data_IF_630335579851
#
_entry.id   IF_630335579851
#
_cell.length_a   1.000
_cell.length_b   1.000
_cell.length_c   1.000
_cell.angle_alpha   90.00
_cell.angle_beta   90.00
_cell.angle_gamma   90.00
#
_symmetry.space_group_name_H-M   'P 1'
#
loop_
_entity.id
_entity.type
_entity.pdbx_description
1 polymer ?
#
# COMPACT_ATOMS: atom_id res chain seq x y z
N UNK A 1 3.03 51.99 20.84
CA UNK A 1 2.55 52.29 19.45
C UNK A 1 4.07 52.50 18.67
N UNK A 2 4.31 51.82 17.54
CA UNK A 2 5.51 51.72 16.70
C UNK A 2 5.12 52.20 15.72
N UNK A 3 6.27 53.18 15.38
CA UNK A 3 5.66 54.29 14.50
C UNK A 3 5.41 53.91 12.36
N UNK A 4 5.11 53.99 12.22
CA UNK A 4 4.49 53.79 10.83
C UNK A 4 5.80 53.15 9.85
N UNK A 5 7.18 54.27 9.91
CA UNK A 5 7.89 54.50 9.40
C UNK A 5 9.38 53.02 9.47
N UNK A 6 9.05 52.41 10.55
CA UNK A 6 9.80 50.83 11.15
C UNK A 6 9.28 49.98 9.67
N UNK A 7 7.71 49.64 9.67
CA UNK A 7 7.56 48.38 8.55
C UNK A 7 7.47 48.49 7.64
N UNK A 8 8.05 49.85 6.87
CA UNK A 8 8.56 49.62 5.53
C UNK A 8 9.67 49.27 5.35
N UNK A 9 10.89 49.73 6.12
CA UNK A 9 11.94 49.33 6.56
C UNK A 9 12.91 47.58 6.69
N UNK A 10 12.12 47.12 7.52
CA UNK A 10 11.52 45.69 7.63
C UNK A 10 10.90 45.04 6.13
N UNK A 11 10.54 45.51 5.20
CA UNK A 11 10.27 44.45 4.35
C UNK A 11 11.04 44.51 3.04
N UNK A 12 12.17 45.43 3.48
CA UNK A 12 13.36 45.84 2.30
C UNK A 12 14.06 44.78 3.16
N UNK A 13 14.37 43.77 2.72
CA UNK A 13 15.46 42.77 3.05
C UNK A 13 16.49 43.51 2.07
N UNK A 14 17.78 42.92 2.06
CA UNK A 14 19.03 43.85 1.18
C UNK A 14 18.69 42.56 -0.18
N UNK A 15 18.12 41.61 0.18
CA UNK A 15 18.39 40.57 -0.99
C UNK A 15 16.78 41.13 -1.84
N UNK A 16 15.71 41.38 -1.34
CA UNK A 16 14.48 41.60 -2.10
C UNK A 16 15.28 43.02 -3.22
N UNK A 17 15.49 43.52 -2.46
CA UNK A 17 16.17 45.38 -2.76
C UNK A 17 17.09 44.79 -4.08
N UNK A 18 18.37 44.16 -4.13
CA UNK A 18 19.16 43.75 -4.68
C UNK A 18 18.20 42.33 -6.00
N UNK A 19 17.39 42.08 -5.84
CA UNK A 19 16.51 41.38 -6.80
C UNK A 19 15.57 42.16 -7.47
N UNK A 20 15.30 43.32 -6.68
CA UNK A 20 14.29 44.16 -7.40
C UNK A 20 15.19 44.82 -8.26
N UNK A 21 16.19 45.50 -8.19
CA UNK A 21 17.09 46.54 -8.84
C UNK A 21 17.76 45.42 -9.81
N UNK A 22 18.31 44.58 -9.67
CA UNK A 22 18.28 43.25 -11.07
C UNK A 22 17.27 43.32 -11.94
N UNK A 23 16.24 43.11 -11.38
CA UNK A 23 15.12 42.56 -12.46
C UNK A 23 14.65 43.74 -13.09
N UNK A 24 14.82 45.10 -12.23
CA UNK A 24 14.25 46.28 -13.29
C UNK A 24 15.70 46.82 -13.95
N UNK A 25 16.95 46.36 -13.63
CA UNK A 25 17.96 46.87 -14.78
C UNK A 25 18.20 45.84 -16.14
N UNK A 26 17.58 44.21 -15.63
CA UNK A 26 17.64 43.26 -16.44
C UNK A 26 16.53 43.80 -17.63
N UNK A 27 15.70 44.18 -17.09
CA UNK A 27 14.12 44.88 -17.89
C UNK A 27 14.27 46.07 -18.81
N UNK A 28 14.87 46.71 -18.29
CA UNK A 28 15.40 48.04 -18.95
C UNK A 28 16.53 47.55 -20.11
N UNK A 29 17.79 47.04 -19.67
CA UNK A 29 18.55 46.89 -20.61
C UNK A 29 17.68 45.31 -21.82
N UNK A 30 17.08 44.96 -21.87
CA UNK A 30 15.97 44.22 -21.95
C UNK A 30 15.60 44.56 -23.30
N UNK A 31 15.08 45.72 -23.30
CA UNK A 31 14.39 46.79 -23.98
C UNK A 31 15.04 47.69 -25.22
N UNK A 32 16.50 47.35 -25.09
CA UNK A 32 17.38 48.09 -25.70
C UNK A 32 18.52 46.72 -26.27
N UNK A 33 18.35 45.63 -25.50
CA UNK A 33 18.94 44.39 -26.09
C UNK A 33 18.84 43.54 -27.64
N UNK A 34 17.63 44.02 -28.16
CA UNK A 34 17.35 43.82 -29.25
C UNK A 34 18.29 44.49 -30.55
N UNK A 35 18.65 45.77 -29.79
CA UNK A 35 18.63 46.66 -31.53
C UNK A 35 19.75 46.83 -31.43
N UNK A 36 21.39 46.12 -30.42
CA UNK A 36 22.55 46.59 -30.34
C UNK A 36 22.95 44.71 -29.70
N UNK A 37 24.02 44.32 -30.78
CA UNK A 37 24.59 42.94 -30.10
C UNK A 37 25.33 42.95 -29.03
N UNK A 38 26.21 44.22 -29.19
CA UNK A 38 27.20 44.84 -27.91
C UNK A 38 26.38 44.83 -26.33
N UNK A 39 25.07 45.46 -26.86
CA UNK A 39 24.10 45.55 -25.57
C UNK A 39 23.83 44.08 -24.58
N UNK A 40 23.36 43.50 -26.23
CA UNK A 40 22.64 42.21 -25.70
C UNK A 40 23.77 41.41 -24.66
N UNK A 41 25.49 41.45 -24.99
CA UNK A 41 26.43 40.84 -24.60
C UNK A 41 26.71 41.43 -23.16
N UNK A 42 26.03 42.48 -22.99
CA UNK A 42 26.70 43.13 -21.59
C UNK A 42 24.80 42.73 -20.74
N UNK A 43 24.18 42.57 -21.47
CA UNK A 43 22.67 42.00 -20.75
C UNK A 43 22.91 40.83 -20.34
N UNK A 44 23.34 39.80 -21.09
CA UNK A 44 23.82 38.40 -20.83
C UNK A 44 25.17 38.11 -19.56
N UNK A 45 25.73 39.24 -19.54
CA UNK A 45 27.16 38.93 -18.58
C UNK A 45 26.39 39.74 -17.52
N UNK A 46 26.03 40.60 -17.50
CA UNK A 46 24.84 40.86 -16.12
C UNK A 46 23.77 40.66 -15.45
N UNK A 47 23.32 39.49 -15.86
CA UNK A 47 22.41 38.34 -15.83
C UNK A 47 23.17 37.11 -15.12
N UNK A 48 24.22 36.94 -15.70
CA UNK A 48 25.36 35.96 -15.22
C UNK A 48 25.70 36.06 -13.98
N UNK A 49 26.46 37.29 -14.07
CA UNK A 49 26.81 38.42 -12.88
C UNK A 49 25.39 38.41 -11.68
N UNK A 50 24.67 38.59 -11.75
CA UNK A 50 23.52 38.67 -10.79
C UNK A 50 23.21 37.47 -10.10
N UNK A 51 22.78 36.52 -11.06
CA UNK A 51 22.70 34.90 -10.69
C UNK A 51 23.83 34.47 -9.82
N UNK A 52 24.86 34.79 -9.99
CA UNK A 52 26.12 34.41 -9.13
C UNK A 52 25.95 35.26 -7.72
N UNK A 53 25.74 36.56 -7.65
CA UNK A 53 25.57 37.18 -6.46
C UNK A 53 24.35 37.05 -5.36
N UNK A 54 23.53 36.07 -6.42
CA UNK A 54 22.23 36.04 -5.17
C UNK A 54 22.30 34.26 -4.90
N UNK A 55 22.87 33.73 -5.52
CA UNK A 55 23.35 32.05 -5.25
C UNK A 55 24.49 32.37 -4.25
N UNK A 56 25.41 33.23 -4.51
CA UNK A 56 26.07 33.17 -2.84
C UNK A 56 25.42 33.96 -1.91
N UNK A 57 24.93 34.90 -2.14
CA UNK A 57 23.84 34.98 -0.76
C UNK A 57 22.82 33.86 -0.65
N UNK A 58 22.53 33.02 -1.28
CA UNK A 58 22.09 31.66 -0.41
C UNK A 58 20.72 31.92 -1.36
N UNK A 59 20.15 32.81 -1.83
CA UNK A 59 18.71 32.98 -2.43
C UNK A 59 18.53 32.24 -3.76
N UNK A 60 18.84 30.92 -3.70
CA UNK A 60 18.32 29.74 -5.24
C UNK A 60 17.36 30.31 -5.93
N UNK A 61 16.06 30.33 -4.78
CA UNK A 61 14.58 30.56 -5.93
C UNK A 61 14.91 31.66 -6.71
N UNK A 62 15.39 33.00 -5.91
CA UNK A 62 16.04 34.31 -6.89
C UNK A 62 16.40 34.16 -8.26
N UNK A 63 18.08 33.16 -8.11
CA UNK A 63 19.11 33.21 -9.15
C UNK A 63 18.40 32.09 -9.89
N UNK A 64 17.53 30.91 -9.73
CA UNK A 64 16.95 29.97 -10.79
C UNK A 64 15.65 31.17 -11.49
N UNK A 65 14.70 32.09 -10.76
CA UNK A 65 13.92 32.75 -11.96
C UNK A 65 15.12 33.85 -12.51
N UNK A 66 16.17 34.27 -11.80
CA UNK A 66 17.12 34.82 -13.01
C UNK A 66 17.29 34.26 -14.27
N UNK A 67 18.19 32.53 -14.00
CA UNK A 67 18.63 31.94 -15.51
C UNK A 67 17.04 31.70 -16.11
N UNK A 68 15.88 31.59 -15.65
CA UNK A 68 14.73 31.35 -16.22
C UNK A 68 14.10 32.20 -17.19
N UNK A 69 13.98 33.74 -16.76
CA UNK A 69 13.60 34.52 -17.54
C UNK A 69 15.30 35.07 -18.42
N UNK A 70 16.62 35.08 -18.53
CA UNK A 70 17.11 35.08 -19.19
C UNK A 70 17.22 34.04 -20.49
N UNK A 71 17.06 32.61 -20.40
CA UNK A 71 17.16 31.58 -20.70
C UNK A 71 15.84 32.07 -21.38
N UNK A 72 14.53 32.07 -21.01
CA UNK A 72 13.18 33.23 -22.05
C UNK A 72 13.81 33.73 -22.38
N UNK A 73 14.38 34.91 -22.70
CA UNK A 73 14.48 36.37 -22.92
C UNK A 73 15.24 35.75 -24.47
N UNK A 74 16.40 35.00 -24.17
CA UNK A 74 17.51 34.13 -25.19
C UNK A 74 16.94 33.18 -26.05
N UNK A 75 15.55 32.49 -25.37
CA UNK A 75 14.99 31.99 -26.54
C UNK A 75 14.19 32.64 -27.43
N UNK A 76 13.48 33.64 -27.02
CA UNK A 76 12.67 34.98 -27.42
C UNK A 76 13.34 35.28 -28.75
N UNK A 77 14.56 35.80 -28.53
CA UNK A 77 15.41 36.44 -29.44
C UNK A 77 15.97 35.38 -30.07
N UNK A 78 16.37 34.26 -30.20
CA UNK A 78 16.33 32.87 -31.37
C UNK A 78 15.27 32.82 -32.06
N UNK A 79 14.22 32.96 -31.50
CA UNK A 79 12.90 32.24 -31.69
C UNK A 79 12.60 33.65 -33.45
N UNK A 80 12.46 34.75 -32.87
CA UNK A 80 11.98 36.06 -33.29
C UNK A 80 13.32 36.30 -34.57
N UNK A 81 14.68 36.20 -34.09
CA UNK A 81 15.53 36.49 -35.02
C UNK A 81 15.71 35.17 -36.09
N UNK A 82 15.87 34.07 -35.96
CA UNK A 82 15.57 32.70 -36.97
C UNK A 82 14.32 33.04 -37.81
N UNK A 83 13.57 33.76 -37.78
CA UNK A 83 12.27 33.52 -38.50
C UNK A 83 11.53 31.92 -37.88
N UNK A 84 9.86 32.42 -37.49
CA UNK A 84 8.98 31.35 -36.73
C UNK A 84 9.26 29.53 -37.39
N UNK A 85 9.23 29.82 -38.86
CA UNK A 85 8.83 28.77 -39.55
C UNK A 85 10.54 27.68 -39.50
N UNK A 86 11.54 28.13 -39.04
CA UNK A 86 12.41 27.14 -38.33
C UNK A 86 12.60 26.43 -36.78
N UNK A 87 11.94 27.20 -36.27
CA UNK A 87 12.02 26.82 -34.95
C UNK A 87 10.31 25.54 -34.42
N UNK A 88 9.56 26.32 -35.12
CA UNK A 88 7.85 25.42 -34.96
C UNK A 88 8.17 24.17 -35.22
N UNK A 89 8.75 23.22 -35.88
CA UNK A 89 8.32 21.69 -36.01
C UNK A 89 10.04 21.41 -34.98
N UNK A 90 10.72 22.06 -34.48
CA UNK A 90 11.06 21.43 -32.65
C UNK A 90 10.38 21.44 -31.83
N UNK A 91 9.78 22.86 -31.05
CA UNK A 91 8.59 23.03 -30.45
C UNK A 91 7.40 21.63 -30.62
N UNK A 92 7.07 21.69 -32.03
CA UNK A 92 6.01 20.82 -32.31
C UNK A 92 6.33 19.42 -31.92
N UNK A 93 7.72 18.74 -32.59
CA UNK A 93 8.38 17.88 -32.26
C UNK A 93 8.56 17.36 -30.28
N UNK A 94 8.64 18.25 -29.74
CA UNK A 94 9.70 18.03 -28.23
C UNK A 94 8.09 17.93 -27.64
N UNK A 95 6.87 18.97 -27.88
CA UNK A 95 5.55 18.69 -27.33
C UNK A 95 4.88 17.54 -27.78
N UNK A 96 5.17 16.90 -28.64
CA UNK A 96 4.94 15.99 -29.00
C UNK A 96 5.34 14.63 -28.47
N UNK A 97 6.67 14.78 -28.68
CA UNK A 97 7.56 13.56 -27.65
C UNK A 97 6.52 13.65 -26.55
N UNK A 98 7.28 14.60 -25.39
CA UNK A 98 6.62 15.13 -23.70
C UNK A 98 4.95 14.30 -24.30
N UNK A 99 4.46 14.49 -25.13
CA UNK A 99 2.77 14.32 -25.06
C UNK A 99 3.09 12.47 -24.95
N UNK A 100 3.13 12.03 -25.81
CA UNK A 100 3.63 10.69 -26.10
C UNK A 100 4.13 9.93 -25.00
N UNK A 101 5.27 10.74 -24.75
CA UNK A 101 5.83 10.07 -23.29
C UNK A 101 5.04 9.71 -22.01
N UNK A 102 4.15 11.06 -22.32
CA UNK A 102 3.55 10.85 -20.56
C UNK A 102 1.82 9.75 -20.98
N UNK A 103 1.88 9.76 -22.27
CA UNK A 103 0.62 8.83 -22.04
C UNK A 103 1.42 7.53 -22.35
N UNK A 104 2.22 7.08 -22.72
CA UNK A 104 3.47 5.98 -22.97
C UNK A 104 3.71 5.38 -21.29
N UNK A 105 4.25 6.65 -20.59
CA UNK A 105 4.01 6.26 -19.01
C UNK A 105 2.83 6.10 -18.15
N UNK A 106 1.78 6.61 -18.93
CA UNK A 106 0.55 6.47 -17.62
C UNK A 106 -0.50 4.90 -18.22
N UNK A 107 0.04 4.87 -19.57
CA UNK A 107 -0.73 3.62 -20.28
C UNK A 107 0.35 2.15 -19.55
N UNK A 108 1.63 2.32 -18.87
CA UNK A 108 2.45 1.17 -18.82
C UNK A 108 1.70 1.41 -16.84
N UNK A 109 2.00 2.51 -16.41
CA UNK A 109 1.20 2.21 -15.30
C UNK A 109 -0.12 2.06 -14.87
N UNK A 110 -0.90 2.18 -15.40
CA UNK A 110 -2.40 0.80 -15.19
C UNK A 110 -1.86 -0.33 -16.15
N UNK A 111 -0.92 -0.30 -17.13
CA UNK A 111 -1.46 -1.79 -17.01
C UNK A 111 0.06 -2.48 -15.88
N UNK A 112 0.50 -2.48 -15.32
CA UNK A 112 1.14 -2.64 -14.18
C UNK A 112 0.22 -3.04 -12.83
N UNK A 113 -0.50 -1.83 -12.84
CA UNK A 113 -1.10 -1.85 -12.12
C UNK A 113 -2.51 -3.09 -11.98
N UNK A 114 -3.20 -3.13 -13.43
CA UNK A 114 -4.08 -4.15 -13.27
C UNK A 114 -3.40 -5.68 -13.40
N UNK A 115 -2.45 -5.92 -13.84
CA UNK A 115 -1.73 -7.13 -13.63
C UNK A 115 -1.41 -7.31 -12.04
N UNK A 116 -1.61 -6.50 -11.26
CA UNK A 116 -0.86 -6.84 -9.84
C UNK A 116 -2.19 -7.49 -9.24
N UNK A 117 -3.03 -6.19 -9.59
CA UNK A 117 -4.39 -6.90 -9.32
C UNK A 117 -4.82 -8.24 -9.66
N UNK A 118 -4.49 -8.73 -10.67
CA UNK A 118 -5.24 -9.89 -11.03
C UNK A 118 -4.36 -10.84 -10.81
N UNK A 119 -2.80 -10.72 -10.54
CA UNK A 119 -2.27 -11.55 -9.54
C UNK A 119 -2.78 -11.77 -7.92
N UNK A 120 -2.81 -10.60 -7.24
CA UNK A 120 -3.24 -10.76 -6.37
C UNK A 120 -4.77 -11.81 -5.65
N UNK A 121 -5.54 -11.19 -7.00
CA UNK A 121 -6.84 -12.05 -6.72
C UNK A 121 -6.33 -13.80 -7.15
N UNK A 122 -5.76 -13.98 -8.26
CA UNK A 122 -5.28 -15.54 -8.42
C UNK A 122 -4.45 -15.91 -7.42
N UNK A 123 -3.97 -15.19 -6.70
CA UNK A 123 -3.44 -15.67 -5.24
C UNK A 123 -3.72 -15.73 -3.91
N UNK A 124 -4.58 -14.54 -4.17
CA UNK A 124 -6.30 -15.27 -2.81
C UNK A 124 -7.07 -16.42 -3.22
N UNK A 125 -7.36 -16.56 -4.39
CA UNK A 125 -7.93 -17.66 -5.13
C UNK A 125 -7.23 -18.99 -4.52
N UNK A 126 -6.28 -19.08 -4.95
CA UNK A 126 -5.79 -20.31 -4.59
C UNK A 126 -5.60 -20.53 -3.00
N UNK A 127 -4.75 -19.10 -2.22
CA UNK A 127 -4.87 -19.64 -0.80
C UNK A 127 -5.90 -19.81 -0.51
N UNK A 128 -6.96 -19.54 -1.00
CA UNK A 128 -8.69 -19.90 -0.43
C UNK A 128 -9.13 -21.33 -0.89
N UNK A 129 -8.59 -21.84 -1.65
CA UNK A 129 -8.82 -23.11 -2.08
C UNK A 129 -8.17 -23.66 -1.18
N UNK A 130 -6.95 -23.50 -1.21
CA UNK A 130 -6.03 -24.92 -0.41
C UNK A 130 -6.34 -24.34 1.09
N UNK A 131 -6.96 -23.32 1.86
CA UNK A 131 -7.56 -23.39 3.14
C UNK A 131 -9.03 -24.57 2.50
N UNK A 132 -9.82 -24.33 2.11
CA UNK A 132 -10.63 -24.77 2.30
C UNK A 132 -10.90 -26.94 2.23
N UNK A 133 -9.47 -27.08 1.32
CA UNK A 133 -9.21 -28.29 0.97
C UNK A 133 -8.82 -28.72 2.40
N UNK A 134 -7.47 -28.28 2.98
CA UNK A 134 -6.90 -28.34 4.56
C UNK A 134 -8.33 -28.56 5.61
N UNK A 135 -8.98 -27.71 5.42
CA UNK A 135 -10.11 -27.87 6.72
C UNK A 135 -11.38 -29.25 6.31
N UNK A 136 -11.60 -29.44 5.37
CA UNK A 136 -12.09 -30.27 4.39
C UNK A 136 -11.05 -31.54 5.02
N UNK A 137 -9.90 -31.94 4.60
CA UNK A 137 -8.89 -32.79 5.21
C UNK A 137 -8.75 -32.88 6.91
N UNK A 138 -8.54 -31.96 7.37
CA UNK A 138 -8.51 -32.12 9.00
C UNK A 138 -9.73 -32.55 9.40
N UNK A 139 -11.26 -32.38 9.04
CA UNK A 139 -12.60 -32.90 9.53
C UNK A 139 -12.50 -34.34 8.92
N UNK A 140 -12.04 -34.93 7.47
CA UNK A 140 -11.54 -35.84 7.37
C UNK A 140 -11.20 -37.05 8.03
N UNK A 141 -9.26 -36.48 8.50
CA UNK A 141 -9.15 -37.21 9.69
C UNK A 141 -9.21 -37.43 10.88
N UNK A 142 -9.75 -35.92 12.05
CA UNK A 142 -10.71 -36.35 12.82
C UNK A 142 -11.87 -37.09 12.87
N UNK A 143 -12.52 -37.27 11.33
CA UNK A 143 -13.68 -38.32 11.48
C UNK A 143 -12.98 -39.78 11.70
N UNK A 144 -11.78 -39.75 11.07
CA UNK A 144 -11.67 -41.41 10.83
C UNK A 144 -10.21 -41.67 12.17
N UNK A 145 -10.02 -40.51 13.11
CA UNK A 145 -9.02 -41.00 14.28
C UNK A 145 -10.68 -40.94 15.59
N UNK A 146 -11.75 -40.32 15.37
CA UNK A 146 -12.89 -40.52 16.25
C UNK A 146 -13.66 -42.02 16.43
N UNK A 147 -13.34 -42.36 15.19
CA UNK A 147 -13.97 -44.06 14.70
C UNK A 147 -13.01 -45.01 15.68
N UNK A 148 -11.55 -44.54 15.31
CA UNK A 148 -10.62 -45.48 16.14
C UNK A 148 -10.30 -45.00 17.38
N UNK A 149 -10.88 -44.22 18.29
CA UNK A 149 -11.50 -43.86 19.47
C UNK A 149 -12.32 -44.87 20.58
N UNK A 150 -13.51 -44.39 19.41
CA UNK A 150 -14.81 -44.93 20.14
C UNK A 150 -15.15 -46.35 19.84
N UNK A 151 -14.15 -46.87 19.60
CA UNK A 151 -13.56 -48.63 19.93
C UNK A 151 -12.99 -49.25 20.82
N UNK A 152 -12.13 -48.60 21.82
CA UNK A 152 -11.70 -48.88 22.93
C UNK A 152 -12.36 -48.21 24.08
N UNK A 153 -12.89 -47.16 23.40
CA UNK A 153 -13.83 -46.24 24.58
C UNK A 153 -15.18 -47.62 25.05
N UNK A 154 -15.99 -47.19 23.99
CA UNK A 154 -16.83 -48.09 23.96
C UNK A 154 -16.57 -49.91 25.04
N UNK A 155 -15.06 -50.21 24.48
CA UNK A 155 -14.70 -51.04 25.19
C UNK A 155 -14.50 -51.20 26.87
N UNK A 156 -13.87 -50.10 27.02
CA UNK A 156 -13.07 -49.62 28.40
C UNK A 156 -14.74 -49.37 29.54
N UNK A 157 -15.82 -48.67 28.58
CA UNK A 157 -17.42 -48.82 29.28
C UNK A 157 -17.88 -49.93 29.03
N UNK A 158 -17.64 -50.67 28.35
CA UNK A 158 -18.62 -52.31 28.80
C UNK A 158 -18.19 -53.13 29.83
N UNK A 159 -16.81 -53.02 30.06
CA UNK A 159 -16.01 -53.85 30.58
C UNK A 159 -16.29 -53.28 31.99
N UNK A 160 -16.47 -51.72 32.30
CA UNK A 160 -16.55 -51.04 33.89
C UNK A 160 -18.18 -51.39 34.00
N UNK A 161 -18.97 -51.73 32.96
CA UNK A 161 -20.23 -52.11 33.53
C UNK A 161 -20.40 -53.12 33.97
N UNK A 162 -19.56 -54.13 33.08
CA UNK A 162 -19.98 -55.44 33.31
C UNK A 162 -19.16 -55.79 34.91
N UNK A 163 -18.24 -55.37 35.06
CA UNK A 163 -17.61 -54.92 36.70
C UNK A 163 -18.20 -54.65 37.61
N UNK A 164 -18.96 -53.13 37.67
CA UNK A 164 -20.39 -52.95 38.62
C UNK A 164 -21.53 -54.03 38.19
N UNK A 165 -21.41 -54.57 37.26
CA UNK A 165 -22.96 -55.12 37.71
C UNK A 165 -22.45 -56.77 37.85
N UNK A 166 -21.76 -56.76 38.63
CA UNK A 166 -21.23 -57.86 39.40
C UNK A 166 -21.01 -59.35 38.75
N UNK A 167 -21.55 -59.48 37.12
CA UNK A 167 -20.96 -60.22 36.55
C UNK A 167 -20.01 -61.44 36.63
N UNK A 168 -18.88 -60.79 37.08
CA UNK A 168 -17.61 -61.53 37.33
C UNK A 168 -17.42 -61.26 38.42
N UNK A 169 -17.84 -61.51 39.61
CA UNK A 169 -17.73 -61.21 40.92
C UNK A 169 -17.95 -59.75 41.90
N UNK A 170 -17.83 -60.24 42.87
CA UNK A 170 -18.42 -59.06 43.84
C UNK A 170 -17.21 -58.26 44.02
N UNK A 171 -17.30 -56.60 43.64
CA UNK A 171 -15.90 -55.89 44.13
C UNK A 171 -16.15 -55.06 45.71
N UNK A 172 -15.02 -55.07 46.22
CA UNK A 172 -14.44 -54.02 47.60
C UNK A 172 -15.21 -52.47 47.67
N UNK A 173 -15.88 -52.01 48.69
CA UNK A 173 -15.88 -50.63 48.24
C UNK A 173 -14.93 -49.73 47.37
N UNK A 174 -13.81 -49.58 47.35
CA UNK A 174 -12.75 -49.05 47.10
C UNK A 174 -12.43 -49.21 45.59
N UNK A 175 -12.41 -50.34 45.34
CA UNK A 175 -12.52 -51.24 43.61
C UNK A 175 -13.69 -50.61 42.82
N UNK A 176 -15.01 -50.32 43.66
CA UNK A 176 -16.25 -49.99 43.07
C UNK A 176 -16.24 -48.72 42.90
N UNK A 177 -16.02 -47.68 43.44
CA UNK A 177 -14.95 -46.64 43.51
C UNK A 177 -14.51 -46.35 42.24
N UNK A 178 -13.49 -47.14 42.07
CA UNK A 178 -12.38 -46.79 41.08
C UNK A 178 -12.84 -47.44 39.71
N UNK A 179 -13.41 -48.13 39.78
CA UNK A 179 -14.61 -48.63 38.47
C UNK A 179 -15.27 -47.81 38.20
N UNK A 180 -16.15 -47.00 39.05
CA UNK A 180 -17.25 -45.80 38.40
C UNK A 180 -15.78 -44.55 38.23
N UNK A 181 -15.26 -43.91 38.58
CA UNK A 181 -14.39 -43.23 38.16
C UNK A 181 -14.11 -43.41 36.77
N UNK A 182 -13.63 -44.84 36.76
CA UNK A 182 -13.03 -44.67 34.93
C UNK A 182 -14.16 -44.88 34.36
N UNK A 183 -15.76 -45.54 34.64
CA UNK A 183 -16.92 -45.37 33.79
C UNK A 183 -17.27 -44.07 33.77
N UNK A 184 -17.61 -42.91 34.72
CA UNK A 184 -17.62 -41.78 34.48
C UNK A 184 -16.34 -40.65 33.16
N UNK A 185 -15.13 -41.29 33.72
CA UNK A 185 -14.24 -40.75 32.99
C UNK A 185 -14.48 -41.52 31.08
N UNK A 186 -14.50 -42.58 31.04
CA UNK A 186 -14.80 -42.92 29.40
C UNK A 186 -15.52 -42.19 28.68
N UNK A 187 -16.65 -41.79 29.52
CA UNK A 187 -17.98 -41.21 29.08
C UNK A 187 -18.10 -39.85 28.89
N UNK A 188 -16.93 -39.17 29.79
CA UNK A 188 -16.29 -38.11 29.56
C UNK A 188 -15.79 -37.79 28.18
N UNK A 189 -14.82 -38.76 27.88
CA UNK A 189 -14.47 -38.42 26.89
C UNK A 189 -14.65 -38.51 25.83
N UNK A 190 -15.78 -39.77 25.95
CA UNK A 190 -16.73 -39.87 24.58
C UNK A 190 -17.93 -39.15 23.74
N UNK A 191 -17.89 -37.90 25.22
CA UNK A 191 -18.73 -36.84 24.99
C UNK A 191 -17.22 -35.41 24.11
N UNK A 192 -16.82 -35.59 25.18
CA UNK A 192 -15.31 -34.52 24.27
C UNK A 192 -15.09 -34.73 23.03
N UNK A 193 -15.32 -36.11 22.46
CA UNK A 193 -14.16 -36.57 21.26
C UNK A 193 -15.47 -36.76 20.23
N UNK A 194 -17.03 -36.13 20.66
CA UNK A 194 -18.35 -35.74 19.62
C UNK A 194 -18.13 -34.27 19.83
N UNK A 195 -18.12 -33.60 20.59
CA UNK A 195 -18.10 -31.99 20.69
C UNK A 195 -17.33 -31.46 19.60
N UNK A 196 -15.78 -32.04 19.61
CA UNK A 196 -14.56 -31.77 18.67
C UNK A 196 -14.88 -32.42 17.32
N UNK A 197 -15.74 -33.28 17.13
CA UNK A 197 -16.14 -34.05 15.98
C UNK A 197 -17.09 -33.45 14.88
N UNK A 198 -17.89 -32.60 16.04
CA UNK A 198 -19.11 -31.97 15.81
C UNK A 198 -18.84 -30.36 15.53
N UNK A 199 -17.19 -29.63 16.03
CA UNK A 199 -16.96 -28.42 15.60
C UNK A 199 -16.15 -28.74 14.23
N UNK A 200 -15.38 -29.66 14.31
CA UNK A 200 -14.66 -29.81 12.75
C UNK A 200 -15.93 -30.15 11.67
N UNK A 201 -16.90 -30.95 12.03
CA UNK A 201 -17.70 -30.33 10.73
C UNK A 201 -18.47 -29.13 10.55
N UNK A 202 -18.44 -28.33 11.31
CA UNK A 202 -19.06 -27.01 11.31
C UNK A 202 -18.38 -26.16 10.72
N UNK A 203 -16.74 -26.10 10.99
CA UNK A 203 -16.06 -25.42 10.35
C UNK A 203 -15.82 -25.73 8.85
N UNK A 204 -15.77 -27.00 8.65
CA UNK A 204 -16.05 -27.65 6.86
C UNK A 204 -17.13 -27.05 6.63
N UNK A 205 -17.96 -27.23 6.68
CA UNK A 205 -19.61 -26.38 6.20
C UNK A 205 -20.36 -27.95 5.87
N UNK A 206 -19.74 -28.98 6.55
CA UNK A 206 -20.31 -30.41 6.30
C UNK A 206 -21.46 -30.63 7.15
N UNK A 207 -22.04 -29.49 8.45
CA UNK A 207 -23.58 -29.76 8.70
C UNK A 207 -24.51 -29.69 7.71
N UNK A 208 -25.01 -31.24 7.40
CA UNK A 208 -26.48 -31.16 7.05
C UNK A 208 -27.60 -30.90 8.28
N UNK A 209 -28.30 -30.18 7.88
CA UNK A 209 -29.47 -29.93 9.76
C UNK A 209 -30.37 -30.81 8.54
N UNK A 210 -30.87 -31.83 9.19
CA UNK A 210 -32.00 -32.87 8.98
C UNK A 210 -33.05 -32.51 9.55
N UNK A 211 -34.26 -31.42 8.92
CA UNK A 211 -35.31 -30.86 9.92
C UNK A 211 -35.76 -32.22 10.27
N UNK A 212 -36.58 -32.68 11.21
CA UNK A 212 -37.50 -33.59 12.08
C UNK A 212 -38.70 -32.94 12.51
N UNK A 213 -40.16 -33.20 11.40
CA UNK A 213 -41.24 -33.23 12.29
C UNK A 213 -40.81 -32.86 13.97
N UNK A 214 -41.17 -31.85 14.46
CA UNK A 214 -41.60 -31.85 16.15
C UNK A 214 -42.93 -31.50 16.28
N UNK A 215 -43.69 -33.13 16.57
CA UNK A 215 -45.07 -33.33 17.39
C UNK A 215 -45.01 -32.25 18.11
N UNK A 216 -46.06 -31.16 17.88
CA UNK A 216 -46.96 -29.99 18.80
C UNK A 216 -47.83 -30.84 19.31
#
# INVERSE_FOLDING_TARGET
>A
MASPQNTLLRLLKPDRLVFAATVFFLATMHQHAFEDRFVLILYYLAAVGAAFALVRRGSLGFATAVVAIVAGTMFAQLYYAAKPTVWSPIFDAVRDMIALGSILYLTLRVLMASYRLQREEKQRAIENQIQEQLVAMRAQALRQTSHEVRTPLSTITAISETLLDGSTGDLNEAQQDFVKDIDDSAHHLLALVNDILDYAKAEAGMIRLAPQPVAS
#
